data_IF_504383117425
#
_entry.id   IF_504383117425
#
_cell.length_a   1.000
_cell.length_b   1.000
_cell.length_c   1.000
_cell.angle_alpha   90.00
_cell.angle_beta   90.00
_cell.angle_gamma   90.00
#
_symmetry.space_group_name_H-M   'P 1'
#
loop_
_entity.id
_entity.type
_entity.pdbx_description
1 polymer ?
#
# COMPACT_ATOMS: atom_id res chain seq x y z
N UNK A 1 0.64 -22.84 -0.58
CA UNK A 1 0.16 -21.76 -1.64
C UNK A 1 -0.69 -20.58 -0.93
N UNK A 2 -0.16 -19.72 -1.17
CA UNK A 2 -0.90 -18.77 0.09
C UNK A 2 -2.03 -17.93 -0.93
N UNK A 3 -3.36 -18.23 -1.21
CA UNK A 3 -4.47 -18.11 -0.84
C UNK A 3 -4.92 -16.58 -0.81
N UNK A 4 -4.33 -15.52 -1.13
CA UNK A 4 -4.36 -13.88 -1.52
C UNK A 4 -5.89 -13.70 -1.86
N UNK A 5 -7.32 -14.19 -0.84
CA UNK A 5 -8.22 -13.42 -1.41
C UNK A 5 -7.91 -12.16 -1.69
N UNK A 6 -8.51 -11.23 -2.78
CA UNK A 6 -8.24 -10.27 -2.65
C UNK A 6 -9.27 -8.90 -2.14
N UNK A 7 -8.63 -8.38 -1.46
CA UNK A 7 -9.56 -7.77 -0.58
C UNK A 7 -9.77 -5.97 -1.27
N UNK A 8 -11.06 -5.63 -0.68
CA UNK A 8 -11.64 -4.27 -1.25
C UNK A 8 -11.13 -3.34 -0.90
N UNK A 9 -10.43 -2.29 -1.59
CA UNK A 9 -9.84 -1.15 -0.68
C UNK A 9 -10.44 -0.06 -1.08
N UNK A 10 -11.72 0.84 -0.30
CA UNK A 10 -12.02 2.28 -0.67
C UNK A 10 -11.52 3.35 -0.78
N UNK A 11 -11.72 4.13 -1.79
CA UNK A 11 -11.11 5.09 -2.78
C UNK A 11 -11.55 5.91 -2.27
N UNK A 12 -11.69 7.11 -1.62
CA UNK A 12 -12.24 8.29 -1.22
C UNK A 12 -11.58 9.56 -0.73
N UNK A 13 -12.18 10.33 -1.50
CA UNK A 13 -11.65 12.06 -0.86
C UNK A 13 -11.89 12.39 0.47
N UNK A 14 -10.65 12.15 1.01
CA UNK A 14 -10.17 12.86 2.30
C UNK A 14 -9.67 14.31 2.61
N UNK A 15 -10.45 14.78 3.37
CA UNK A 15 -9.93 16.04 3.25
C UNK A 15 -8.70 16.20 4.22
N UNK A 16 -7.32 16.90 3.92
CA UNK A 16 -6.75 17.72 4.67
C UNK A 16 -6.95 18.38 5.25
N UNK A 17 -7.48 18.50 6.59
CA UNK A 17 -7.56 19.63 7.23
C UNK A 17 -6.88 20.86 7.56
N UNK A 18 -5.46 21.26 7.43
CA UNK A 18 -4.39 22.22 7.36
C UNK A 18 -4.95 23.07 6.13
N UNK A 19 -5.28 21.98 4.48
CA UNK A 19 -5.04 22.86 3.44
C UNK A 19 -6.27 22.19 2.78
N UNK A 20 -7.70 22.64 2.34
CA UNK A 20 -8.87 22.26 1.58
C UNK A 20 -8.47 21.70 0.54
N UNK A 21 -7.65 20.91 0.00
CA UNK A 21 -7.63 20.86 -1.34
C UNK A 21 -7.77 19.33 -1.57
N UNK A 22 -9.06 18.74 -1.88
CA UNK A 22 -9.50 17.24 -2.20
C UNK A 22 -7.79 16.33 -2.51
N UNK A 23 -7.57 15.68 -1.55
CA UNK A 23 -6.96 14.64 -1.70
C UNK A 23 -7.62 13.07 -1.74
N UNK A 24 -7.06 12.40 -2.84
CA UNK A 24 -8.00 11.02 -2.70
C UNK A 24 -7.01 9.95 -2.23
N UNK A 25 -7.10 9.57 -1.14
CA UNK A 25 -6.66 8.78 -0.14
C UNK A 25 -6.98 7.50 -0.10
N UNK A 26 -6.01 6.70 -0.19
CA UNK A 26 -6.86 5.31 0.37
C UNK A 26 -5.36 4.77 1.34
N UNK A 27 -6.28 4.11 2.48
CA UNK A 27 -4.84 3.44 3.66
C UNK A 27 -5.21 1.71 3.20
N UNK A 28 -4.14 1.40 3.51
CA UNK A 28 -3.64 -0.48 3.19
C UNK A 28 -2.87 -1.10 4.15
N UNK A 29 -3.56 -1.54 4.99
CA UNK A 29 -2.38 -2.36 6.15
C UNK A 29 -1.81 -3.96 5.49
N UNK A 30 -0.75 -3.61 5.65
CA UNK A 30 0.07 -4.78 5.12
C UNK A 30 0.24 -5.89 6.74
N UNK A 31 0.38 -6.50 6.79
CA UNK A 31 0.32 -7.82 7.97
C UNK A 31 0.68 -9.18 7.45
N UNK A 32 1.67 -9.70 8.15
CA UNK A 32 1.87 -11.23 8.29
C UNK A 32 3.46 -11.30 7.72
N UNK A 33 4.25 -12.31 7.95
CA UNK A 33 5.46 -12.97 8.29
C UNK A 33 5.84 -13.31 6.83
N UNK A 34 4.80 -12.91 5.16
CA UNK A 34 5.25 -12.84 4.16
C UNK A 34 5.70 -11.70 3.39
N UNK A 35 5.38 -10.53 4.44
CA UNK A 35 6.71 -9.16 4.27
C UNK A 35 7.44 -9.72 4.13
N UNK A 36 8.25 -10.31 5.64
CA UNK A 36 9.45 -10.69 5.54
C UNK A 36 10.30 -11.47 4.48
N UNK A 37 9.57 -12.51 4.05
CA UNK A 37 9.46 -13.59 3.41
C UNK A 37 9.81 -12.75 1.96
N UNK A 38 9.44 -11.89 1.75
CA UNK A 38 9.26 -10.89 0.36
C UNK A 38 10.33 -10.34 0.48
N UNK A 39 11.07 -10.08 1.20
CA UNK A 39 12.36 -9.22 1.68
C UNK A 39 12.01 -7.43 2.12
N UNK A 40 10.85 -7.46 2.52
CA UNK A 40 10.71 -6.31 3.39
C UNK A 40 10.90 -6.45 4.91
N UNK A 41 12.37 -5.85 5.31
CA UNK A 41 12.86 -5.57 6.11
C UNK A 41 12.29 -4.68 7.42
N UNK A 42 11.92 -5.05 8.79
CA UNK A 42 11.51 -3.81 9.79
C UNK A 42 12.62 -2.35 9.25
N UNK A 43 11.80 -1.19 9.15
CA UNK A 43 12.70 0.16 8.96
C UNK A 43 13.04 0.34 7.71
N UNK A 44 12.71 -0.57 7.04
CA UNK A 44 13.16 0.22 5.59
C UNK A 44 11.94 0.87 4.35
N UNK A 45 12.30 1.52 3.88
CA UNK A 45 11.54 1.78 2.69
C UNK A 45 10.88 1.42 2.09
N UNK A 46 9.66 1.55 1.24
CA UNK A 46 8.74 0.61 0.35
C UNK A 46 9.17 1.75 -0.91
N UNK A 47 8.73 0.94 -2.08
CA UNK A 47 8.73 1.94 -3.12
C UNK A 47 8.06 1.37 -3.73
N UNK A 48 6.49 2.31 -4.28
CA UNK A 48 4.99 1.72 -4.39
C UNK A 48 4.66 2.44 -6.00
N UNK A 49 4.41 2.05 -6.94
CA UNK A 49 4.08 2.43 -8.17
C UNK A 49 2.96 1.70 -8.73
N UNK A 50 2.24 2.19 -9.69
CA UNK A 50 1.00 1.51 -9.99
C UNK A 50 1.61 1.20 -11.89
N UNK A 51 1.50 -0.09 -11.88
CA UNK A 51 1.96 -0.65 -13.40
C UNK A 51 0.35 -1.46 -13.93
N UNK A 52 -0.13 -1.13 -14.65
CA UNK A 52 -1.15 -1.90 -15.70
C UNK A 52 -2.61 -1.41 -14.39
N UNK A 53 -3.19 -0.77 -13.85
CA UNK A 53 -3.98 -0.67 -13.05
C UNK A 53 -3.79 -1.60 -11.81
N UNK A 54 -2.04 -2.19 -11.33
CA UNK A 54 -1.73 -2.99 -10.18
C UNK A 54 -0.93 -1.70 -9.33
N UNK A 55 -1.26 -2.26 -8.07
CA UNK A 55 -0.51 -1.47 -6.34
C UNK A 55 0.87 -2.59 -7.00
N UNK A 56 2.12 -1.62 -7.64
CA UNK A 56 2.80 -3.02 -7.01
C UNK A 56 4.27 -2.33 -6.08
N UNK A 57 4.52 -2.81 -4.39
CA UNK A 57 4.79 -2.78 -3.74
C UNK A 57 6.55 -3.48 -3.45
N UNK A 58 7.32 -3.08 -3.57
CA UNK A 58 8.52 -3.40 -3.83
C UNK A 58 9.42 -2.59 -2.53
N UNK A 59 10.62 -3.18 -2.08
CA UNK A 59 11.78 -3.34 -1.07
C UNK A 59 12.32 -2.09 -1.75
N UNK A 60 12.93 -0.65 -1.18
CA UNK A 60 13.48 0.13 -1.58
C UNK A 60 15.04 -0.33 -1.50
N UNK A 61 15.81 -0.51 -2.19
CA UNK A 61 17.20 -0.73 -2.10
C UNK A 61 17.89 0.05 -1.27
#
# INVERSE_FOLDING_TARGET
>A
MSTSTPRRLKVAPHFKRLHPRPAVTASLRLQGDWLQAAGFAPGTTALVHVEAGRLVITPAT
#
